data_IF_499196953325
#
_entry.id   IF_499196953325
#
_cell.length_a   1.000
_cell.length_b   1.000
_cell.length_c   1.000
_cell.angle_alpha   90.00
_cell.angle_beta   90.00
_cell.angle_gamma   90.00
#
_symmetry.space_group_name_H-M   'P 1'
#
loop_
_entity.id
_entity.type
_entity.pdbx_description
1 polymer ?
#
# COMPACT_ATOMS: atom_id res chain seq x y z
N UNK A 1 -26.40 -1.59 12.33
CA UNK A 1 -26.03 -1.71 10.97
C UNK A 1 -24.27 -2.32 10.51
N UNK A 2 -24.65 -3.12 9.18
CA UNK A 2 -23.18 -3.12 8.93
C UNK A 2 -22.47 -2.64 7.71
N UNK A 3 -21.28 -2.05 7.71
CA UNK A 3 -20.42 -1.18 6.78
C UNK A 3 -19.52 -2.32 6.30
N UNK A 4 -19.29 -1.66 5.17
CA UNK A 4 -18.35 -2.66 4.37
C UNK A 4 -16.77 -1.61 3.99
N UNK A 5 -15.65 -2.12 4.91
CA UNK A 5 -14.33 -1.64 4.87
C UNK A 5 -13.23 -2.12 3.97
N UNK A 6 -13.20 -1.44 2.54
CA UNK A 6 -12.02 -2.01 2.13
C UNK A 6 -11.24 -0.65 1.61
N UNK A 7 -10.22 -0.77 1.16
CA UNK A 7 -9.06 -0.03 0.54
C UNK A 7 -7.75 -0.54 -0.37
N UNK A 8 -7.05 0.23 -0.70
CA UNK A 8 -6.01 -0.59 -1.62
C UNK A 8 -6.44 -0.99 -3.14
N UNK A 9 -6.64 -1.04 -3.76
CA UNK A 9 -7.93 -1.32 -5.11
C UNK A 9 -6.58 -1.01 -5.73
N UNK A 10 -5.83 -0.30 -6.11
CA UNK A 10 -4.94 0.03 -6.92
C UNK A 10 -5.17 -0.02 -8.47
N UNK A 11 -6.21 0.34 -8.83
CA UNK A 11 -6.75 -0.22 -10.71
C UNK A 11 -6.17 0.24 -11.31
N UNK A 12 -5.51 -1.04 -12.29
CA UNK A 12 -4.55 -0.71 -13.46
C UNK A 12 -2.82 -1.45 -12.83
N UNK A 13 -2.37 -1.69 -11.45
CA UNK A 13 -1.37 -2.27 -11.03
C UNK A 13 -1.68 -3.20 -11.72
N UNK A 14 0.49 -3.62 -12.23
CA UNK A 14 0.56 -5.01 -12.77
C UNK A 14 1.74 -5.35 -11.85
N UNK A 15 1.69 -6.85 -11.95
CA UNK A 15 2.25 -7.86 -11.21
C UNK A 15 3.84 -7.88 -12.49
N UNK A 16 4.92 -7.16 -11.89
CA UNK A 16 5.90 -8.01 -13.01
C UNK A 16 5.74 -7.78 -14.74
N UNK A 17 4.94 -7.07 -14.69
CA UNK A 17 3.88 -6.74 -16.44
C UNK A 17 3.17 -7.50 -16.97
N UNK A 18 2.63 -8.64 -15.90
CA UNK A 18 1.23 -8.60 -15.97
C UNK A 18 0.28 -7.41 -15.65
N UNK A 19 -1.01 -7.12 -16.15
CA UNK A 19 -2.15 -6.73 -15.87
C UNK A 19 -2.88 -7.63 -15.46
N UNK A 20 -3.07 -7.06 -13.61
CA UNK A 20 -3.96 -7.47 -13.11
C UNK A 20 -5.53 -7.00 -13.14
N UNK A 21 -6.00 -6.68 -14.30
CA UNK A 21 -6.89 -5.85 -13.80
C UNK A 21 -7.99 -7.23 -14.22
N UNK A 22 -8.04 -8.09 -14.59
CA UNK A 22 -9.48 -9.32 -14.74
C UNK A 22 -8.87 -9.81 -13.13
N UNK A 23 -8.25 -9.81 -12.70
CA UNK A 23 -7.90 -10.36 -11.11
C UNK A 23 -8.88 -9.16 -10.12
N UNK A 24 -9.09 -8.16 -10.40
CA UNK A 24 -9.47 -6.46 -9.53
C UNK A 24 -10.97 -6.73 -10.03
N UNK A 25 -11.49 -7.13 -11.64
CA UNK A 25 -12.42 -7.40 -11.56
C UNK A 25 -13.65 -8.71 -10.90
N UNK A 26 -12.35 -9.66 -10.95
CA UNK A 26 -13.13 -11.09 -9.98
C UNK A 26 -13.01 -10.63 -8.61
N UNK A 27 -12.06 -10.02 -7.79
CA UNK A 27 -12.22 -9.48 -6.54
C UNK A 27 -13.41 -8.65 -6.36
N UNK A 28 -13.67 -7.54 -6.99
CA UNK A 28 -14.95 -6.71 -6.78
C UNK A 28 -15.99 -7.26 -6.94
N UNK A 29 -16.34 -8.46 -7.61
CA UNK A 29 -17.23 -9.12 -7.94
C UNK A 29 -17.51 -9.97 -6.64
N UNK A 30 -16.59 -10.51 -5.84
CA UNK A 30 -16.56 -11.36 -5.19
C UNK A 30 -17.50 -10.16 -3.99
N UNK A 31 -16.36 -8.89 -3.56
CA UNK A 31 -17.19 -7.95 -2.77
C UNK A 31 -18.31 -7.63 -2.78
N UNK A 32 -18.50 -7.72 -3.72
CA UNK A 32 -20.08 -7.03 -4.43
C UNK A 32 -20.85 -8.19 -3.66
N UNK A 33 -20.54 -9.28 -4.16
CA UNK A 33 -21.90 -10.77 -3.52
C UNK A 33 -21.55 -10.38 -2.06
N UNK A 34 -20.68 -10.30 -1.39
CA UNK A 34 -20.96 -10.36 0.08
C UNK A 34 -21.29 -8.84 0.64
N UNK A 35 -20.91 -8.23 0.27
CA UNK A 35 -21.78 -7.12 -0.05
C UNK A 35 -23.35 -7.11 0.47
N UNK A 36 -23.82 -7.74 -0.75
CA UNK A 36 -25.43 -7.80 -1.04
C UNK A 36 -25.80 -8.62 -0.20
N UNK A 37 -24.87 -10.18 0.52
CA UNK A 37 -25.35 -10.90 0.94
C UNK A 37 -25.64 -10.59 2.41
N UNK A 38 -24.43 -9.80 2.68
CA UNK A 38 -24.57 -9.25 4.52
C UNK A 38 -25.40 -7.71 4.38
N UNK A 39 -26.37 -7.15 3.86
CA UNK A 39 -26.76 -6.30 3.56
C UNK A 39 -26.37 -5.10 4.27
N UNK A 40 -25.19 -4.87 3.72
CA UNK A 40 -24.77 -3.53 4.46
C UNK A 40 -25.33 -2.44 4.09
N UNK A 41 -25.26 -1.56 5.16
CA UNK A 41 -25.93 -0.03 4.73
C UNK A 41 -25.17 0.58 4.36
N UNK A 42 -23.73 0.64 4.07
CA UNK A 42 -22.93 1.43 3.31
C UNK A 42 -21.60 0.30 2.89
N UNK A 43 -20.65 1.04 1.95
CA UNK A 43 -19.54 0.69 1.27
C UNK A 43 -18.13 1.81 1.60
N UNK A 44 -17.35 1.51 2.35
CA UNK A 44 -15.91 2.64 2.86
C UNK A 44 -14.71 2.20 1.85
N UNK A 45 -14.93 2.73 1.12
CA UNK A 45 -13.07 2.88 0.30
C UNK A 45 -12.09 3.60 0.68
N UNK A 46 -11.16 3.18 1.38
CA UNK A 46 -10.05 3.77 2.26
C UNK A 46 -9.04 4.37 1.66
N UNK A 47 -9.42 4.63 0.42
CA UNK A 47 -8.22 5.42 -0.42
C UNK A 47 -7.31 4.22 -1.42
N UNK A 48 -6.65 4.55 -1.84
CA UNK A 48 -5.85 4.02 -3.29
C UNK A 48 -6.64 3.31 -3.88
N UNK A 49 -7.25 4.28 -4.72
CA UNK A 49 -8.51 3.97 -5.72
C UNK A 49 -7.62 3.36 -7.21
N UNK A 50 -6.64 4.16 -7.09
CA UNK A 50 -5.55 4.03 -8.82
C UNK A 50 -4.68 3.59 -8.46
N UNK A 51 -3.72 2.48 -9.40
CA UNK A 51 -2.40 2.36 -8.87
C UNK A 51 -1.17 3.74 -9.13
N UNK A 52 -2.03 4.71 -9.64
CA UNK A 52 -1.15 5.90 -10.36
C UNK A 52 -2.04 6.81 -10.28
N UNK A 53 -1.40 7.91 -10.25
CA UNK A 53 -1.89 9.48 -10.42
C UNK A 53 -2.26 9.98 -11.57
N UNK A 54 -1.77 8.91 -12.73
CA UNK A 54 -2.14 9.24 -13.84
C UNK A 54 -2.62 8.06 -14.37
N UNK A 55 -3.75 7.08 -14.38
CA UNK A 55 -4.30 6.06 -14.30
C UNK A 55 -4.46 6.28 -15.78
N UNK A 56 -4.43 4.57 -16.42
CA UNK A 56 -4.81 4.74 -17.68
C UNK A 56 -6.06 4.91 -18.45
N UNK A 57 -6.57 4.81 -19.73
CA UNK A 57 -7.72 5.31 -20.00
C UNK A 57 -8.88 4.15 -19.89
N UNK A 58 -8.29 2.76 -19.91
CA UNK A 58 -8.59 1.55 -19.33
C UNK A 58 -8.99 1.23 -17.97
N UNK A 59 -7.73 1.39 -16.68
CA UNK A 59 -8.00 1.65 -15.34
C UNK A 59 -8.98 2.44 -15.05
N UNK A 60 -9.02 3.65 -15.37
CA UNK A 60 -10.33 4.27 -15.46
C UNK A 60 -11.81 4.12 -16.09
N UNK A 61 -11.63 3.59 -17.36
CA UNK A 61 -12.96 3.03 -17.06
C UNK A 61 -13.16 1.59 -16.19
N UNK A 62 -12.52 1.02 -15.93
CA UNK A 62 -12.81 -0.43 -14.90
C UNK A 62 -13.21 0.40 -13.57
N UNK A 63 -12.55 1.06 -12.99
CA UNK A 63 -13.02 1.59 -11.63
C UNK A 63 -14.40 2.06 -12.20
N UNK A 64 -14.54 3.42 -13.24
CA UNK A 64 -15.90 3.68 -13.46
C UNK A 64 -16.86 3.06 -13.42
N UNK A 65 -16.61 2.14 -13.93
CA UNK A 65 -17.79 0.60 -14.24
C UNK A 65 -18.22 -0.07 -12.83
N UNK A 66 -16.75 -0.51 -12.37
CA UNK A 66 -17.20 -0.94 -10.40
C UNK A 66 -18.05 0.06 -9.57
N UNK A 67 -17.59 1.72 -9.68
CA UNK A 67 -18.41 2.51 -8.89
C UNK A 67 -19.72 2.98 -9.21
N UNK A 68 -19.92 2.76 -10.79
CA UNK A 68 -21.34 2.48 -11.23
C UNK A 68 -22.52 1.51 -10.47
N UNK A 69 -21.27 0.11 -10.90
CA UNK A 69 -22.44 -0.98 -10.36
C UNK A 69 -22.46 -0.73 -8.32
N UNK A 70 -21.73 -0.19 -8.06
CA UNK A 70 -21.75 0.06 -6.51
C UNK A 70 -22.90 0.90 -5.69
N UNK A 71 -23.00 2.40 -6.76
CA UNK A 71 -23.63 3.38 -6.45
C UNK A 71 -25.05 3.65 -6.91
N UNK A 72 -24.68 3.06 -8.11
CA UNK A 72 -26.34 3.88 -9.62
C UNK A 72 -26.78 1.74 -8.87
N UNK A 73 -25.91 1.39 -10.24
CA UNK A 73 -26.84 0.16 -9.92
C UNK A 73 -27.47 -0.12 -9.20
N UNK A 74 -26.66 -1.14 -7.72
CA UNK A 74 -26.94 -1.26 -6.38
C UNK A 74 -26.96 -0.42 -5.16
N UNK A 75 -27.02 0.66 -5.32
CA UNK A 75 -27.67 1.79 -4.30
C UNK A 75 -27.08 2.40 -3.26
N UNK A 76 -25.80 1.86 -2.76
CA UNK A 76 -24.84 1.39 -1.87
C UNK A 76 -24.52 2.77 -1.95
N UNK A 77 -24.72 3.83 -0.63
CA UNK A 77 -23.76 5.29 -0.26
C UNK A 77 -22.42 4.24 -0.16
N UNK A 78 -21.33 5.28 -0.31
CA UNK A 78 -19.95 5.07 -0.89
C UNK A 78 -19.50 6.36 -0.24
N UNK A 79 -18.45 5.65 0.57
CA UNK A 79 -17.69 6.85 1.45
C UNK A 79 -16.13 6.98 1.18
N UNK A 80 -15.55 7.64 0.37
CA UNK A 80 -14.21 7.27 -0.55
C UNK A 80 -13.27 8.28 -0.06
N UNK A 81 -12.49 7.97 0.05
CA UNK A 81 -11.34 9.06 0.13
C UNK A 81 -10.13 9.11 -0.95
N UNK A 82 -9.25 10.05 -1.57
CA UNK A 82 -8.23 9.41 -2.05
C UNK A 82 -7.11 8.95 -1.12
N UNK A 83 -5.93 7.93 -1.62
CA UNK A 83 -5.28 7.82 -1.00
C UNK A 83 -3.49 8.64 -1.53
N UNK A 84 -2.32 8.32 -1.34
CA UNK A 84 -1.00 8.29 -1.77
C UNK A 84 -0.94 8.47 -2.98
N UNK A 85 -1.24 7.35 -3.86
CA UNK A 85 -1.40 7.32 -5.19
C UNK A 85 -1.92 7.49 -6.19
N UNK A 86 -3.13 7.98 -5.64
CA UNK A 86 -4.17 8.78 -6.05
C UNK A 86 -3.79 10.56 -6.67
N UNK A 87 -4.32 10.54 -7.39
CA UNK A 87 -4.02 12.32 -7.76
C UNK A 87 -5.25 12.98 -7.26
N UNK A 88 -5.52 14.03 -6.35
CA UNK A 88 -6.63 14.92 -5.80
C UNK A 88 -7.61 15.33 -6.23
N UNK A 89 -6.94 16.18 -6.98
CA UNK A 89 -7.42 17.20 -8.45
C UNK A 89 -7.97 15.93 -9.76
N UNK A 90 -7.25 15.17 -10.05
CA UNK A 90 -8.16 14.08 -10.78
C UNK A 90 -9.31 13.05 -10.42
N UNK A 91 -9.06 12.36 -9.29
CA UNK A 91 -10.13 11.65 -8.43
C UNK A 91 -11.76 12.64 -8.10
N UNK A 92 -11.00 14.02 -7.88
CA UNK A 92 -12.51 14.75 -7.55
C UNK A 92 -13.07 15.49 -8.38
N UNK A 93 -12.61 14.95 -9.80
CA UNK A 93 -13.66 15.22 -11.47
C UNK A 93 -15.17 14.75 -11.03
N UNK A 94 -16.11 15.41 -10.34
CA UNK A 94 -17.39 15.76 -10.54
C UNK A 94 -18.10 14.98 -9.56
N UNK A 95 -16.97 15.48 -8.19
CA UNK A 95 -17.64 15.04 -7.09
C UNK A 95 -18.72 15.56 -6.13
N UNK A 96 -19.07 17.26 -6.96
CA UNK A 96 -20.31 17.60 -6.06
C UNK A 96 -21.29 17.17 -7.10
N UNK A 97 -21.59 16.66 -8.21
CA UNK A 97 -22.84 15.68 -8.56
C UNK A 97 -23.13 14.71 -8.50
N UNK A 98 -21.39 14.21 -7.49
CA UNK A 98 -22.30 11.83 -7.05
C UNK A 98 -22.72 12.38 -5.70
N UNK A 99 -22.55 13.58 -4.87
CA UNK A 99 -23.08 13.50 -3.64
C UNK A 99 -24.84 13.43 -3.62
N UNK A 100 -25.86 13.76 -4.48
CA UNK A 100 -27.10 13.28 -4.54
C UNK A 100 -27.51 12.01 -4.44
N UNK A 101 -26.22 11.20 -5.19
CA UNK A 101 -26.87 9.49 -5.14
C UNK A 101 -25.77 8.96 -3.65
N UNK A 102 -25.49 9.98 -2.61
CA UNK A 102 -25.17 9.20 -1.47
C UNK A 102 -23.59 8.97 -2.13
N UNK A 103 -22.83 9.09 -3.20
CA UNK A 103 -21.77 8.82 -3.22
C UNK A 103 -20.44 10.26 -2.61
N UNK A 104 -19.94 10.09 -1.90
CA UNK A 104 -18.87 10.96 -1.05
C UNK A 104 -17.51 10.79 -0.94
N UNK A 105 -16.47 11.85 -1.94
CA UNK A 105 -15.29 11.21 -2.12
C UNK A 105 -14.70 12.73 -1.73
N UNK A 106 -13.70 12.67 -0.93
CA UNK A 106 -12.38 13.75 -0.52
C UNK A 106 -11.76 13.11 -0.43
N UNK A 107 -10.80 13.95 -1.34
CA UNK A 107 -9.78 14.14 -1.90
C UNK A 107 -8.49 15.40 -1.09
N UNK A 108 -9.00 15.98 0.07
CA UNK A 108 -8.47 17.56 0.38
C UNK A 108 -8.87 17.24 1.62
N UNK A 109 -8.29 18.23 2.25
CA UNK A 109 -7.65 18.19 4.06
C UNK A 109 -8.74 19.62 4.20
N UNK A 110 -9.29 20.68 3.49
CA UNK A 110 -10.17 21.20 3.83
C UNK A 110 -11.89 20.94 4.16
N UNK A 111 -11.76 19.70 3.53
CA UNK A 111 -13.03 19.12 3.36
C UNK A 111 -13.61 17.76 4.59
N UNK A 112 -12.12 17.89 5.22
CA UNK A 112 -12.13 16.36 6.09
C UNK A 112 -12.59 16.80 7.54
N UNK A 113 -12.67 18.30 7.62
CA UNK A 113 -13.28 18.55 9.06
C UNK A 113 -15.05 18.12 9.25
N UNK A 114 -15.37 18.57 7.97
CA UNK A 114 -17.43 18.09 8.41
C UNK A 114 -17.61 16.60 8.02
N UNK A 115 -18.17 16.65 8.80
CA UNK A 115 -18.81 15.42 9.48
C UNK A 115 -20.27 14.56 8.14
N UNK A 116 -19.84 13.52 7.55
CA UNK A 116 -21.06 13.06 6.83
C UNK A 116 -22.01 12.50 7.68
N UNK A 117 -23.09 13.20 7.79
CA UNK A 117 -24.57 11.96 8.63
C UNK A 117 -24.77 11.19 7.45
N UNK A 118 -24.62 10.14 8.24
CA UNK A 118 -25.25 8.68 8.18
C UNK A 118 -26.22 8.27 9.46
N UNK A 119 -27.36 8.15 9.13
CA UNK A 119 -27.89 7.78 10.39
C UNK A 119 -27.60 7.89 11.50
N UNK A 120 -27.56 6.87 12.73
CA UNK A 120 -26.58 6.94 14.22
C UNK A 120 -25.04 7.19 13.42
N UNK A 121 -24.43 7.73 12.87
CA UNK A 121 -22.98 8.12 12.49
C UNK A 121 -22.43 8.89 11.84
N UNK A 122 -22.03 9.53 12.69
CA UNK A 122 -20.96 10.76 12.07
C UNK A 122 -19.29 10.02 10.90
N UNK A 123 -19.50 10.07 9.81
CA UNK A 123 -18.34 9.72 8.79
C UNK A 123 -17.30 11.19 8.58
N UNK A 124 -16.35 10.39 9.23
CA UNK A 124 -15.22 12.00 8.47
C UNK A 124 -14.22 11.18 7.84
N UNK A 125 -14.21 11.74 7.22
CA UNK A 125 -13.55 11.69 5.50
C UNK A 125 -12.11 12.45 5.09
N UNK A 126 -10.90 11.53 6.26
CA UNK A 126 -9.61 12.26 5.68
C UNK A 126 -9.10 11.65 4.72
N UNK A 127 -8.86 12.42 3.62
CA UNK A 127 -8.08 11.70 2.50
C UNK A 127 -6.11 11.46 2.88
N UNK A 128 -5.61 10.84 2.61
CA UNK A 128 -4.17 11.04 2.46
C UNK A 128 -3.54 12.42 1.69
N UNK A 129 -2.56 13.10 3.04
CA UNK A 129 -2.07 14.45 2.61
C UNK A 129 -0.40 14.49 2.89
N UNK A 130 0.17 15.17 2.32
CA UNK A 130 1.30 15.70 3.01
C UNK A 130 1.64 16.98 3.77
N UNK A 131 2.30 16.94 4.59
CA UNK A 131 2.52 18.04 5.61
C UNK A 131 2.78 18.98 5.68
N UNK A 132 2.91 19.52 4.04
CA UNK A 132 3.22 20.66 3.38
C UNK A 132 1.60 21.21 3.17
N UNK A 133 0.49 20.37 3.03
CA UNK A 133 -0.81 20.20 2.62
C UNK A 133 -1.48 21.21 4.25
N UNK A 134 -0.81 20.20 5.66
CA UNK A 134 -1.62 20.86 6.38
C UNK A 134 -0.95 22.18 7.02
N UNK A 135 0.36 22.56 6.29
CA UNK A 135 1.05 23.24 7.16
C UNK A 135 -0.04 24.95 6.32
N UNK A 136 -0.20 24.40 4.79
CA UNK A 136 -1.16 25.37 4.16
C UNK A 136 -2.58 25.83 4.63
N UNK A 137 -3.28 24.27 5.40
CA UNK A 137 -4.49 24.39 5.73
C UNK A 137 -4.74 25.92 6.83
N UNK A 138 -4.07 25.19 8.05
CA UNK A 138 -4.26 25.58 9.18
C UNK A 138 -2.88 26.69 8.97
N UNK A 139 -2.56 26.93 8.28
CA UNK A 139 -1.60 28.74 8.31
C UNK A 139 -0.25 29.09 9.10
N UNK A 140 0.17 27.25 9.51
CA UNK A 140 1.17 26.82 10.81
C UNK A 140 3.07 26.28 9.85
N UNK A 141 3.91 27.37 10.21
CA UNK A 141 4.65 26.90 9.22
C UNK A 141 5.50 25.82 10.15
N UNK A 142 5.19 25.54 11.26
CA UNK A 142 6.11 24.69 12.69
C UNK A 142 5.63 23.41 12.27
N UNK A 143 4.57 22.76 11.66
CA UNK A 143 3.72 21.77 11.27
C UNK A 143 5.21 20.96 10.12
N UNK A 144 5.79 20.04 10.66
CA UNK A 144 6.74 19.64 9.83
C UNK A 144 6.54 17.90 9.39
N UNK A 145 5.85 17.41 10.44
CA UNK A 145 5.76 15.98 9.99
C UNK A 145 4.36 16.09 10.15
N UNK A 146 4.25 13.89 9.87
CA UNK A 146 1.98 13.56 9.48
C UNK A 146 1.70 13.62 10.71
N UNK A 147 2.37 13.51 11.47
CA UNK A 147 1.86 13.05 12.90
C UNK A 147 0.85 14.12 13.56
N UNK A 148 1.69 15.63 13.63
CA UNK A 148 1.55 16.67 14.13
C UNK A 148 -0.08 16.86 13.48
N UNK A 149 0.31 16.84 11.69
CA UNK A 149 -0.84 17.40 10.92
C UNK A 149 -1.75 16.95 11.36
N UNK A 150 -2.01 15.56 11.66
CA UNK A 150 -3.05 14.49 11.49
C UNK A 150 -3.75 14.77 13.19
N UNK A 151 -2.98 14.87 13.99
CA UNK A 151 -3.47 15.39 15.16
C UNK A 151 -4.17 16.64 14.94
N UNK A 152 -3.45 17.46 14.70
CA UNK A 152 -4.21 19.12 14.65
C UNK A 152 -5.84 18.68 13.68
N UNK A 153 -6.53 17.66 12.60
CA UNK A 153 -7.05 17.43 12.11
C UNK A 153 -7.66 16.91 12.83
N UNK A 154 -8.04 15.64 13.78
CA UNK A 154 -8.41 15.06 14.59
C UNK A 154 -9.23 15.69 15.64
N UNK A 155 -8.07 17.02 15.95
CA UNK A 155 -8.58 18.20 17.30
C UNK A 155 -10.10 18.63 16.48
N UNK A 156 -9.57 19.10 15.55
CA UNK A 156 -10.60 19.94 14.64
C UNK A 156 -11.99 19.19 14.16
N UNK A 157 -11.99 17.86 13.81
CA UNK A 157 -12.76 16.91 13.25
C UNK A 157 -14.01 16.78 14.95
N UNK A 158 -13.17 16.90 16.25
CA UNK A 158 -13.47 15.98 17.63
C UNK A 158 -14.65 17.93 17.91
N UNK A 159 -14.46 18.72 17.35
CA UNK A 159 -14.86 20.12 17.31
C UNK A 159 -16.67 19.66 17.08
N UNK A 160 -16.85 19.32 15.92
CA UNK A 160 -17.59 18.96 15.21
C UNK A 160 -18.54 17.72 15.69
N UNK A 161 -18.50 16.64 16.66
CA UNK A 161 -19.00 15.66 17.25
C UNK A 161 -20.14 15.58 17.92
N UNK A 162 -21.46 15.31 17.13
CA UNK A 162 -22.28 14.75 18.05
C UNK A 162 -22.32 13.71 19.06
N UNK A 163 -22.24 14.17 20.41
CA UNK A 163 -21.89 13.27 21.29
C UNK A 163 -23.87 11.78 21.40
N UNK A 164 -24.38 12.23 20.53
CA UNK A 164 -25.89 11.27 19.97
C UNK A 164 -25.26 10.17 19.30
N UNK A 165 -24.25 10.36 18.66
CA UNK A 165 -24.06 9.65 17.20
C UNK A 165 -22.97 8.97 17.68
N UNK A 166 -22.54 8.03 17.10
CA UNK A 166 -21.18 7.42 16.64
C UNK A 166 -20.05 7.67 15.58
N UNK A 167 -19.23 8.25 15.75
CA UNK A 167 -17.28 8.98 15.31
C UNK A 167 -16.76 7.59 14.49
N UNK A 168 -16.92 7.86 13.25
CA UNK A 168 -16.20 6.67 12.22
C UNK A 168 -15.13 7.52 11.36
N UNK A 169 -13.74 7.49 11.57
CA UNK A 169 -12.68 7.90 10.60
C UNK A 169 -12.61 6.71 9.26
N UNK A 170 -12.45 7.80 8.30
CA UNK A 170 -11.87 6.87 7.16
C UNK A 170 -10.48 7.62 6.72
N UNK A 171 -9.13 6.92 6.44
CA UNK A 171 -8.04 7.84 6.76
C UNK A 171 -7.21 6.92 6.19
N UNK A 172 -6.07 7.39 5.74
CA UNK A 172 -5.15 6.54 4.69
C UNK A 172 -3.83 6.95 4.83
N UNK A 173 -2.89 6.65 6.22
CA UNK A 173 -1.97 6.31 6.74
C UNK A 173 -1.19 5.48 7.46
N UNK A 174 0.54 5.52 7.19
CA UNK A 174 0.82 4.12 8.21
C UNK A 174 0.81 4.62 9.58
N UNK A 175 0.50 3.61 10.92
CA UNK A 175 0.25 3.89 11.71
C UNK A 175 1.67 3.10 12.39
N UNK A 176 2.21 3.55 13.41
CA UNK A 176 3.35 3.34 13.95
C UNK A 176 3.21 2.06 14.54
N UNK A 177 3.92 0.83 14.51
CA UNK A 177 3.99 0.07 15.35
C UNK A 177 3.70 -1.48 14.01
N UNK A 178 3.21 -1.14 12.90
CA UNK A 178 2.89 -1.73 11.60
C UNK A 178 3.84 -2.43 11.11
N UNK A 179 3.57 -3.73 10.30
CA UNK A 179 4.21 -4.14 9.70
C UNK A 179 4.51 -3.79 8.11
N UNK A 180 5.42 -3.61 7.50
CA UNK A 180 5.44 -3.47 5.64
C UNK A 180 5.66 -4.27 4.91
N UNK A 181 5.19 -4.06 3.98
CA UNK A 181 5.58 -5.12 2.65
C UNK A 181 6.33 -4.52 1.94
N UNK A 182 6.64 -5.10 0.60
CA UNK A 182 7.78 -4.83 -0.57
C UNK A 182 6.74 -3.91 -1.70
N UNK A 183 5.79 -4.92 -1.94
CA UNK A 183 4.80 -4.31 -2.60
C UNK A 183 3.78 -2.49 -2.21
N UNK A 184 4.81 -1.96 -0.79
CA UNK A 184 4.03 -0.74 0.01
C UNK A 184 4.82 0.40 -0.75
N UNK A 185 4.56 2.02 -1.09
CA UNK A 185 5.57 2.92 -1.35
C UNK A 185 6.65 2.85 -0.09
N UNK A 186 7.87 2.94 -0.21
CA UNK A 186 8.79 3.56 0.74
C UNK A 186 9.11 4.97 0.76
N UNK A 187 7.99 5.50 0.78
CA UNK A 187 7.92 7.26 1.22
C UNK A 187 8.49 7.16 2.91
N UNK A 188 9.64 6.67 3.15
CA UNK A 188 10.48 7.48 4.63
C UNK A 188 11.85 6.99 4.17
N UNK A 189 11.88 8.93 4.14
CA UNK A 189 12.95 10.00 3.99
C UNK A 189 12.90 10.45 5.34
N UNK A 190 13.21 9.33 6.28
CA UNK A 190 14.01 10.03 7.82
C UNK A 190 12.74 9.70 8.97
N UNK A 191 11.67 8.91 8.94
CA UNK A 191 11.26 8.43 9.74
C UNK A 191 9.87 9.07 10.35
N UNK A 192 9.56 10.29 9.24
CA UNK A 192 8.66 11.28 9.56
C UNK A 192 7.32 10.80 9.23
N UNK A 193 6.79 9.80 8.89
CA UNK A 193 5.80 9.53 8.15
C UNK A 193 4.42 8.79 8.75
N UNK A 194 5.06 8.46 10.15
CA UNK A 194 4.15 7.58 10.95
C UNK A 194 3.50 8.37 11.77
N UNK A 195 1.90 7.90 11.96
CA UNK A 195 0.72 7.92 13.01
C UNK A 195 0.67 7.67 13.79
N UNK A 196 0.65 8.03 15.19
CA UNK A 196 0.66 6.84 16.69
C UNK A 196 -1.04 6.73 16.79
N UNK A 197 -1.41 5.27 16.82
CA UNK A 197 -2.87 5.17 17.84
C UNK A 197 -3.76 5.67 18.13
N UNK A 198 -2.60 6.50 18.96
CA UNK A 198 -3.52 7.28 20.27
C UNK A 198 -3.64 8.47 19.80
N UNK A 199 -3.48 9.22 18.54
CA UNK A 199 -3.93 9.95 17.69
C UNK A 199 -5.89 9.76 17.15
N UNK A 200 -5.85 8.40 16.81
CA UNK A 200 -7.30 8.06 17.15
C UNK A 200 -8.02 7.93 17.72
N UNK A 201 -8.03 8.00 19.12
CA UNK A 201 -8.78 7.43 20.50
C UNK A 201 -10.39 8.00 20.07
N UNK A 202 -10.64 9.27 19.93
CA UNK A 202 -11.64 9.67 19.67
C UNK A 202 -12.41 9.16 18.90
N UNK A 203 -12.51 7.93 18.05
CA UNK A 203 -13.09 7.25 17.51
C UNK A 203 -13.83 6.35 17.70
N UNK A 204 -15.16 5.74 17.29
CA UNK A 204 -15.83 4.74 17.86
C UNK A 204 -14.80 2.95 16.88
N UNK A 205 -14.56 3.59 15.12
CA UNK A 205 -13.76 2.89 14.82
C UNK A 205 -13.00 4.34 13.47
N UNK A 206 -11.55 3.36 13.33
CA UNK A 206 -10.57 4.00 12.27
C UNK A 206 -11.16 3.10 10.83
N UNK A 207 -11.06 3.21 10.25
CA UNK A 207 -11.10 2.90 8.66
C UNK A 207 -9.97 3.20 7.83
N UNK A 208 -9.00 1.92 7.99
CA UNK A 208 -7.44 2.83 7.81
C UNK A 208 -7.13 1.93 6.46
N UNK A 209 -6.71 2.48 5.00
CA UNK A 209 -6.03 1.94 4.00
C UNK A 209 -4.24 2.32 4.31
N UNK A 210 -3.47 1.69 3.03
CA UNK A 210 -2.00 2.16 2.93
C UNK A 210 -1.68 0.92 2.79
N UNK A 211 -1.50 0.08 4.15
CA UNK A 211 -1.28 -1.48 4.08
C UNK A 211 -1.69 -2.37 3.42
N UNK A 212 -1.54 -3.21 2.26
CA UNK A 212 -1.72 -4.44 2.25
C UNK A 212 -1.55 -5.14 3.03
N UNK A 213 -1.68 -5.62 4.44
CA UNK A 213 -2.28 -6.68 4.78
C UNK A 213 -3.07 -6.02 5.93
N UNK A 214 -4.17 -6.83 5.92
CA UNK A 214 -5.18 -6.45 7.24
C UNK A 214 -4.71 -6.63 8.38
N UNK A 215 -3.90 -7.47 8.76
CA UNK A 215 -3.38 -7.66 10.11
C UNK A 215 -1.89 -6.70 10.73
N UNK A 216 -1.71 -5.76 9.81
CA UNK A 216 0.01 -5.30 9.73
C UNK A 216 -0.13 -4.62 10.94
N UNK A 217 -1.33 -4.40 11.57
CA UNK A 217 -1.07 -3.58 12.90
C UNK A 217 -1.70 -4.70 14.10
N UNK A 218 -0.87 -5.09 14.57
CA UNK A 218 -1.04 -6.35 15.80
C UNK A 218 -2.15 -5.60 16.76
N UNK A 219 -2.02 -4.38 17.57
CA UNK A 219 -2.30 -3.72 18.69
C UNK A 219 -3.58 -2.82 17.86
N UNK A 220 -4.84 -2.55 18.50
CA UNK A 220 -5.86 -1.79 18.14
C UNK A 220 -6.88 -2.46 17.61
N UNK A 221 -8.40 -1.86 19.02
CA UNK A 221 -9.32 -2.94 18.39
C UNK A 221 -10.20 -2.08 17.32
N UNK A 222 -10.01 -0.56 17.54
CA UNK A 222 -11.04 0.02 17.01
C UNK A 222 -9.89 0.71 15.54
N UNK A 223 -8.76 0.59 15.69
CA UNK A 223 -8.07 0.68 14.55
C UNK A 223 -7.91 -0.27 13.32
N UNK A 224 -8.08 -0.32 12.39
CA UNK A 224 -7.79 -1.62 11.34
C UNK A 224 -7.61 -1.13 9.87
N UNK A 225 -6.24 -1.62 9.49
CA UNK A 225 -6.50 -2.29 7.63
C UNK A 225 -8.09 -2.65 7.40
N UNK A 226 -7.83 -2.16 6.40
CA UNK A 226 -8.62 -3.14 5.28
C UNK A 226 -8.25 -4.49 4.50
N UNK A 227 -6.71 -4.11 4.14
CA UNK A 227 -5.95 -4.80 3.20
C UNK A 227 -6.07 -4.46 1.86
N UNK A 228 -5.46 -4.83 0.84
CA UNK A 228 -5.92 -5.01 -0.43
C UNK A 228 -6.74 -5.94 -0.61
N UNK A 229 -7.48 -6.17 -2.11
CA UNK A 229 -7.84 -7.35 -2.50
C UNK A 229 -7.21 -8.33 -3.18
N UNK A 230 -5.93 -7.78 -3.98
CA UNK A 230 -5.18 -8.67 -4.42
C UNK A 230 -3.72 -8.49 -3.97
N UNK A 231 -2.58 -9.50 -3.66
CA UNK A 231 -1.44 -9.77 -3.64
C UNK A 231 -0.53 -8.65 -5.01
N UNK A 232 0.26 -8.15 -4.51
CA UNK A 232 1.04 -6.68 -5.58
C UNK A 232 2.67 -7.02 -5.03
N UNK A 233 2.77 -8.30 -4.26
CA UNK A 233 4.40 -8.59 -4.47
C UNK A 233 4.45 -10.54 -4.19
N UNK A 234 5.68 -11.00 -4.11
CA UNK A 234 5.06 -12.25 -3.63
C UNK A 234 5.68 -11.93 -1.64
N UNK A 235 6.27 -11.33 -1.31
CA UNK A 235 6.24 -11.22 0.31
C UNK A 235 4.52 -11.24 0.53
N UNK A 236 3.89 -11.04 0.01
CA UNK A 236 2.57 -11.05 0.14
C UNK A 236 1.70 -12.37 -0.06
N UNK A 237 2.77 -13.51 -0.72
CA UNK A 237 2.09 -14.84 -1.02
C UNK A 237 1.40 -15.78 0.03
N UNK A 238 1.86 -15.66 1.36
CA UNK A 238 1.20 -16.03 2.42
C UNK A 238 -0.08 -15.52 2.83
N UNK A 239 -0.58 -13.94 2.77
CA UNK A 239 -1.45 -13.36 3.10
C UNK A 239 -2.63 -13.80 2.71
N UNK A 240 -3.86 -13.65 3.25
CA UNK A 240 -5.23 -13.95 2.80
C UNK A 240 -5.12 -12.30 2.22
N UNK A 241 -5.86 -11.69 1.56
CA UNK A 241 -6.70 -10.71 0.76
C UNK A 241 -8.03 -10.72 0.81
N UNK A 242 -8.87 -9.34 1.16
CA UNK A 242 -10.17 -9.41 1.24
C UNK A 242 -10.16 -7.85 1.85
N UNK A 243 -11.48 -7.90 2.48
CA UNK A 243 -12.25 -6.55 3.08
C UNK A 243 -12.75 -6.96 4.37
N UNK A 244 -12.98 -5.76 5.16
CA UNK A 244 -13.58 -6.12 6.34
C UNK A 244 -15.10 -5.92 6.37
N UNK A 245 -15.99 -6.86 7.10
CA UNK A 245 -17.37 -6.04 7.71
C UNK A 245 -17.00 -5.52 8.71
N UNK A 246 -17.80 -4.63 8.93
CA UNK A 246 -17.98 -3.46 10.54
C UNK A 246 -19.46 -3.72 10.93
N UNK A 247 -19.63 -4.22 11.87
CA UNK A 247 -20.55 -4.73 12.70
C UNK A 247 -20.64 -3.26 13.70
N UNK A 248 -21.99 -2.47 13.55
CA UNK A 248 -22.38 -0.86 14.12
C UNK A 248 -23.24 -1.52 15.02
N UNK A 249 -23.24 -1.14 16.26
CA UNK A 249 -24.05 -1.91 17.28
C UNK A 249 -25.44 -0.56 17.94
N UNK A 250 -26.67 -0.54 17.35
CA UNK A 250 -27.51 0.59 17.76
C UNK A 250 -27.56 1.12 19.09
N UNK A 251 -26.82 -0.20 19.80
CA UNK A 251 -26.32 0.60 21.47
C UNK A 251 -25.28 0.75 21.76
N UNK A 252 -25.41 1.99 22.00
CA UNK A 252 -23.64 2.75 22.13
C UNK A 252 -23.03 2.31 23.14
N UNK A 253 -23.49 1.52 24.13
CA UNK A 253 -22.70 0.87 24.92
C UNK A 253 -21.64 -0.83 24.82
N UNK A 254 -22.38 -1.38 23.52
CA UNK A 254 -21.55 -2.35 22.89
C UNK A 254 -20.91 -1.61 21.72
N UNK A 255 -19.74 -2.13 21.58
CA UNK A 255 -18.24 -1.62 20.89
C UNK A 255 -18.92 -2.31 19.39
N UNK A 256 -18.29 -1.15 18.57
CA UNK A 256 -17.96 -1.73 17.15
C UNK A 256 -17.20 -2.48 17.38
N UNK A 257 -17.49 -3.42 16.22
CA UNK A 257 -16.61 -4.66 15.76
C UNK A 257 -16.03 -4.58 14.72
N UNK A 258 -15.30 -5.33 14.19
CA UNK A 258 -15.03 -6.09 12.47
C UNK A 258 -14.55 -7.33 12.37
N UNK A 259 -14.90 -8.11 11.33
CA UNK A 259 -14.72 -9.42 10.98
C UNK A 259 -13.74 -9.01 9.60
N UNK A 260 -12.54 -9.89 8.69
CA UNK A 260 -12.25 -9.50 7.26
C UNK A 260 -13.04 -11.16 6.88
N UNK A 261 -13.32 -10.27 5.75
CA UNK A 261 -13.78 -11.75 4.90
C UNK A 261 -12.97 -11.80 3.50
N UNK A 262 -12.44 -12.80 3.40
CA UNK A 262 -11.06 -13.48 2.64
C UNK A 262 -12.05 -13.52 0.93
N UNK A 263 -10.65 -13.74 0.50
CA UNK A 263 -11.14 -13.29 -1.42
C UNK A 263 -10.90 -14.35 -1.63
N UNK A 264 -11.24 -15.42 -2.67
CA UNK A 264 -10.31 -16.02 -3.42
C UNK A 264 -9.66 -15.99 -4.28
N UNK A 265 -7.98 -15.49 -4.95
CA UNK A 265 -7.78 -15.46 -5.97
C UNK A 265 -8.24 -16.53 -7.14
N UNK A 266 -8.10 -15.28 -8.41
CA UNK A 266 -8.80 -16.06 -9.63
C UNK A 266 -7.30 -16.71 -10.13
N UNK A 267 -5.81 -16.43 -10.09
CA UNK A 267 -5.09 -16.54 -9.79
C UNK A 267 -4.02 -16.08 -8.43
N UNK A 268 -3.55 -17.30 -8.02
CA UNK A 268 -2.66 -17.02 -6.49
C UNK A 268 -1.36 -16.78 -6.97
N UNK A 269 -0.73 -16.27 -6.14
CA UNK A 269 0.79 -16.17 -5.64
C UNK A 269 1.56 -17.38 -5.45
N UNK A 270 2.15 -18.04 -6.21
CA UNK A 270 3.61 -19.17 -5.24
C UNK A 270 5.08 -18.61 -5.67
N UNK A 271 5.56 -19.48 -5.00
CA UNK A 271 6.93 -19.47 -5.05
C UNK A 271 7.52 -21.12 -4.57
N UNK A 272 8.18 -21.43 -6.16
CA UNK A 272 8.80 -22.68 -6.21
C UNK A 272 10.59 -22.40 -6.19
N UNK A 273 10.92 -23.66 -5.84
CA UNK A 273 12.33 -23.50 -5.21
C UNK A 273 12.83 -25.65 -6.31
N UNK A 274 13.87 -25.06 -6.85
CA UNK A 274 14.15 -26.42 -7.14
C UNK A 274 15.39 -25.89 -8.08
N UNK A 275 16.19 -27.52 -8.93
CA UNK A 275 17.07 -27.41 -10.04
C UNK A 275 16.22 -26.83 -11.24
N UNK A 276 16.42 -26.40 -12.42
CA UNK A 276 16.12 -26.18 -13.48
C UNK A 276 15.62 -27.46 -14.05
N UNK A 277 15.97 -28.26 -14.48
CA UNK A 277 16.04 -29.62 -15.05
C UNK A 277 14.84 -30.49 -14.10
N UNK A 278 14.62 -30.29 -13.12
CA UNK A 278 13.69 -30.97 -12.06
C UNK A 278 12.48 -30.12 -12.69
N UNK A 279 12.27 -29.09 -12.59
CA UNK A 279 11.32 -27.89 -12.43
C UNK A 279 10.68 -28.01 -14.01
N UNK A 280 11.39 -28.76 -14.79
CA UNK A 280 10.87 -29.20 -16.53
C UNK A 280 10.66 -30.42 -16.56
N UNK A 281 10.63 -30.91 -15.40
CA UNK A 281 10.06 -32.72 -15.69
C UNK A 281 8.61 -32.80 -15.28
N UNK A 282 7.61 -33.62 -16.22
CA UNK A 282 5.72 -33.77 -15.56
C UNK A 282 5.49 -33.61 -14.57
N UNK A 283 6.51 -34.38 -13.61
CA UNK A 283 6.05 -34.95 -12.34
C UNK A 283 6.21 -33.85 -11.21
N UNK A 284 7.24 -32.77 -11.77
CA UNK A 284 7.41 -31.41 -11.17
C UNK A 284 6.01 -31.05 -10.86
N UNK A 285 5.50 -30.12 -12.52
CA UNK A 285 4.57 -29.09 -12.71
C UNK A 285 3.77 -30.00 -12.47
N UNK A 286 3.24 -31.00 -12.83
CA UNK A 286 1.57 -30.88 -12.54
C UNK A 286 1.26 -31.24 -11.13
N UNK A 287 2.00 -30.76 -10.10
CA UNK A 287 1.67 -30.74 -8.81
C UNK A 287 1.82 -29.03 -8.32
N UNK A 288 1.94 -28.74 -9.13
CA UNK A 288 1.71 -27.20 -9.14
C UNK A 288 0.46 -26.17 -9.70
N UNK A 289 0.02 -25.62 -9.33
CA UNK A 289 -0.84 -24.39 -10.15
C UNK A 289 -0.05 -23.61 -11.19
N UNK A 290 0.34 -24.22 -12.52
CA UNK A 290 0.95 -23.41 -13.46
C UNK A 290 0.21 -21.92 -13.71
N UNK A 291 -0.62 -22.08 -13.60
CA UNK A 291 -1.26 -20.50 -14.13
C UNK A 291 -1.05 -19.74 -13.07
N UNK A 292 -0.70 -19.97 -12.08
CA UNK A 292 -0.32 -19.14 -10.49
C UNK A 292 0.69 -17.90 -10.66
N UNK A 293 0.99 -16.57 -10.58
CA UNK A 293 1.69 -15.96 -10.75
C UNK A 293 3.31 -16.41 -9.93
N UNK A 294 4.38 -17.13 -10.90
CA UNK A 294 4.70 -17.63 -10.19
C UNK A 294 6.21 -16.99 -9.74
N UNK A 295 7.20 -16.86 -8.93
CA UNK A 295 7.88 -16.59 -8.33
C UNK A 295 9.32 -17.94 -8.49
N UNK A 296 10.51 -18.04 -9.08
CA UNK A 296 11.24 -19.37 -9.19
C UNK A 296 12.68 -19.17 -8.48
N UNK A 297 13.20 -19.54 -7.57
CA UNK A 297 14.28 -19.38 -7.44
C UNK A 297 14.98 -21.29 -7.57
N UNK A 298 16.27 -20.62 -8.70
CA UNK A 298 16.93 -21.87 -8.85
C UNK A 298 18.10 -22.22 -7.95
N UNK A 299 18.14 -23.68 -7.75
CA UNK A 299 19.68 -24.01 -6.98
C UNK A 299 20.82 -24.43 -7.90
N UNK A 300 20.48 -24.52 -9.00
CA UNK A 300 21.88 -24.55 -9.97
C UNK A 300 23.16 -23.72 -9.86
N UNK A 301 23.70 -24.33 -9.91
CA UNK A 301 25.79 -23.54 -9.07
C UNK A 301 25.57 -22.52 -10.45
N UNK A 302 25.46 -22.60 -11.92
CA UNK A 302 25.46 -21.91 -13.03
C UNK A 302 24.50 -21.45 -13.58
N UNK A 303 24.49 -20.17 -13.96
CA UNK A 303 23.55 -19.39 -15.21
C UNK A 303 23.46 -20.59 -16.03
N UNK A 304 21.88 -20.63 -16.45
CA UNK A 304 21.13 -21.43 -17.42
C UNK A 304 20.69 -20.61 -18.66
N UNK A 305 21.40 -20.98 -19.51
CA UNK A 305 20.94 -20.12 -20.96
C UNK A 305 19.46 -20.59 -21.13
N UNK A 306 18.73 -19.04 -21.71
CA UNK A 306 17.21 -19.03 -21.63
C UNK A 306 16.35 -19.70 -20.58
N UNK A 307 16.94 -19.64 -19.81
CA UNK A 307 16.24 -20.42 -18.57
C UNK A 307 14.76 -19.57 -18.26
N UNK A 308 14.94 -18.10 -18.53
CA UNK A 308 13.14 -17.52 -18.24
C UNK A 308 12.49 -17.81 -19.66
N UNK A 309 13.03 -18.38 -20.77
CA UNK A 309 12.33 -18.55 -21.61
C UNK A 309 11.48 -20.24 -21.64
N UNK A 310 12.29 -21.15 -21.33
CA UNK A 310 12.28 -22.34 -21.07
C UNK A 310 10.85 -22.54 -20.09
N UNK A 311 11.26 -21.97 -18.97
CA UNK A 311 10.27 -22.20 -17.79
C UNK A 311 9.06 -20.92 -17.99
N UNK A 312 8.74 -20.12 -18.95
CA UNK A 312 7.33 -19.85 -19.53
C UNK A 312 7.03 -20.39 -20.02
N UNK A 313 7.18 -21.39 -20.56
CA UNK A 313 6.39 -22.39 -21.44
C UNK A 313 5.93 -23.55 -20.53
N UNK A 314 5.93 -23.70 -19.29
CA UNK A 314 6.04 -24.32 -18.55
C UNK A 314 5.23 -23.52 -17.78
N UNK A 315 5.26 -22.25 -16.42
CA UNK A 315 4.88 -21.42 -16.09
C UNK A 315 4.44 -20.05 -16.54
N UNK A 316 3.45 -19.87 -17.48
CA UNK A 316 3.01 -18.77 -18.50
C UNK A 316 3.40 -17.48 -17.72
N UNK A 317 3.10 -17.43 -16.54
CA UNK A 317 2.84 -16.53 -15.30
C UNK A 317 4.14 -16.50 -14.61
N UNK A 318 5.35 -16.83 -14.83
CA UNK A 318 6.51 -16.23 -14.45
C UNK A 318 6.71 -15.05 -13.94
N UNK A 319 7.24 -14.87 -12.97
CA UNK A 319 7.15 -12.83 -12.47
C UNK A 319 8.11 -12.98 -12.10
N UNK A 320 9.44 -13.86 -11.33
CA UNK A 320 10.39 -13.62 -11.05
C UNK A 320 11.28 -14.98 -11.55
N UNK A 321 12.60 -14.33 -11.53
CA UNK A 321 13.50 -15.86 -11.51
C UNK A 321 14.74 -15.30 -10.69
N UNK A 322 15.30 -16.04 -10.04
CA UNK A 322 16.07 -15.63 -9.05
C UNK A 322 17.04 -17.12 -8.88
N UNK A 323 18.58 -17.14 -8.87
CA UNK A 323 19.71 -17.96 -8.81
C UNK A 323 20.20 -17.72 -7.22
N UNK A 324 19.72 -18.74 -6.69
CA UNK A 324 20.55 -18.58 -5.22
C UNK A 324 21.91 -18.46 -4.83
N UNK A 325 22.70 -19.10 -5.75
CA UNK A 325 24.02 -18.74 -5.67
C UNK A 325 24.94 -17.26 -6.03
N UNK A 326 23.68 -16.54 -6.49
CA UNK A 326 24.00 -14.98 -6.44
C UNK A 326 23.52 -14.33 -5.62
N UNK A 327 22.55 -14.89 -4.93
CA UNK A 327 21.99 -14.23 -3.58
C UNK A 327 22.45 -14.09 -2.33
N UNK A 328 23.48 -15.46 -2.67
CA UNK A 328 24.40 -15.52 -1.14
C UNK A 328 25.79 -14.72 -1.74
N UNK A 329 26.06 -14.93 -3.02
CA UNK A 329 27.18 -14.01 -3.03
C UNK A 329 26.76 -12.43 -3.00
N UNK A 330 25.99 -11.68 -3.09
CA UNK A 330 25.20 -10.57 -2.98
C UNK A 330 25.26 -10.04 -1.45
N UNK A 331 24.82 -10.96 -0.58
CA UNK A 331 24.25 -11.09 0.76
C UNK A 331 25.41 -10.75 1.13
N UNK A 332 26.74 -11.86 1.26
CA UNK A 332 28.03 -11.97 1.84
C UNK A 332 28.75 -10.33 1.19
N UNK A 333 28.74 -9.99 -0.01
CA UNK A 333 29.19 -8.71 -0.29
C UNK A 333 29.00 -7.69 -0.29
N UNK A 334 27.75 -7.62 0.52
CA UNK A 334 26.69 -6.56 0.99
C UNK A 334 27.15 -6.58 3.05
N UNK A 335 27.22 -7.70 3.07
CA UNK A 335 27.66 -7.82 4.87
C UNK A 335 29.00 -7.22 5.28
N UNK A 336 30.16 -8.08 4.04
CA UNK A 336 31.25 -7.24 4.13
C UNK A 336 31.13 -5.96 3.76
N UNK A 337 30.82 -5.25 2.66
CA UNK A 337 31.02 -4.17 2.50
C UNK A 337 29.97 -3.36 3.89
N UNK A 338 29.03 -3.64 4.26
CA UNK A 338 29.02 -3.10 5.61
C UNK A 338 29.59 -2.69 7.03
N UNK A 339 30.29 -4.02 7.14
CA UNK A 339 31.36 -4.28 8.21
C UNK A 339 32.59 -3.59 7.92
N UNK A 340 33.31 -3.57 6.69
CA UNK A 340 34.02 -2.74 5.99
C UNK A 340 33.92 -1.01 6.60
N UNK A 341 32.84 -0.29 5.84
CA UNK A 341 32.03 1.20 5.90
C UNK A 341 32.22 1.48 6.81
N UNK A 342 31.70 0.84 8.20
CA UNK A 342 32.28 0.95 9.66
C UNK A 342 33.66 1.64 10.01
N UNK A 343 34.30 1.54 9.34
CA UNK A 343 36.10 1.25 9.85
C UNK A 343 36.98 2.31 8.41
N UNK A 344 36.13 2.28 7.89
CA UNK A 344 36.96 3.16 6.49
C UNK A 344 36.56 4.74 6.62
N UNK A 345 37.63 5.41 6.70
CA UNK A 345 37.41 6.99 6.49
C UNK A 345 36.98 7.38 5.05
N UNK A 346 36.51 8.61 5.12
CA UNK A 346 35.79 9.49 3.98
C UNK A 346 36.50 9.00 2.67
N UNK A 347 37.93 9.38 2.90
CA UNK A 347 38.88 8.92 1.84
C UNK A 347 38.80 7.45 1.19
N UNK A 348 38.41 6.23 1.98
CA UNK A 348 38.66 5.31 1.67
C UNK A 348 37.06 4.79 1.06
N UNK A 349 36.16 4.92 1.59
CA UNK A 349 34.77 5.00 1.00
C UNK A 349 34.52 5.46 -0.39
N UNK A 350 34.77 6.63 -0.64
CA UNK A 350 34.93 7.03 -2.07
C UNK A 350 35.39 6.65 -2.90
N UNK A 351 37.53 6.18 -2.37
CA UNK A 351 38.13 5.64 -3.23
C UNK A 351 37.42 3.64 -3.29
N UNK A 352 37.28 3.07 -2.40
CA UNK A 352 36.35 2.29 -2.58
C UNK A 352 35.48 2.40 -3.34
N UNK A 353 34.32 2.79 -3.35
CA UNK A 353 33.33 3.21 -3.90
C UNK A 353 33.44 3.25 -5.19
N UNK A 354 34.42 4.81 -5.97
CA UNK A 354 35.19 4.64 -7.29
C UNK A 354 35.75 3.26 -8.01
N UNK A 355 36.66 2.60 -7.32
CA UNK A 355 36.81 1.55 -7.98
C UNK A 355 35.81 0.28 -8.04
N UNK A 356 34.63 -0.31 -7.40
CA UNK A 356 33.66 -0.71 -7.81
C UNK A 356 32.62 -0.52 -9.22
N UNK A 357 32.81 0.86 -8.63
CA UNK A 357 32.03 1.39 -10.14
C UNK A 357 32.62 1.47 -11.28
N UNK A 358 34.18 1.77 -11.37
CA UNK A 358 34.76 2.20 -12.68
C UNK A 358 35.60 0.56 -12.97
N UNK A 359 35.73 -0.47 -12.02
CA UNK A 359 36.68 -1.25 -11.81
C UNK A 359 38.10 -0.88 -12.19
N UNK A 360 38.61 0.41 -11.57
CA UNK A 360 39.70 0.79 -11.61
C UNK A 360 40.24 2.19 -10.31
N UNK A 361 41.49 2.02 -10.13
CA UNK A 361 41.69 2.54 -8.87
C UNK A 361 41.58 4.44 -9.21
N UNK A 362 41.46 5.76 -8.39
CA UNK A 362 41.94 6.98 -8.49
C UNK A 362 43.20 6.89 -9.03
N UNK A 363 42.90 7.65 -10.13
CA UNK A 363 44.27 8.06 -10.62
C UNK A 363 44.91 9.25 -9.56
N UNK A 364 46.66 9.49 -9.69
CA UNK A 364 46.97 10.57 -8.54
C UNK A 364 46.61 11.91 -8.83
N UNK A 365 46.09 11.94 -9.72
CA UNK A 365 45.35 13.52 -10.36
C UNK A 365 44.19 13.45 -9.56
N UNK A 366 43.06 12.14 -9.48
CA UNK A 366 41.92 12.14 -9.04
C UNK A 366 41.84 11.95 -7.46
N UNK A 367 42.69 11.40 -6.64
CA UNK A 367 43.31 11.58 -5.65
C UNK A 367 43.90 12.51 -4.99
N UNK A 368 44.51 13.36 -5.54
CA UNK A 368 44.55 14.93 -5.09
C UNK A 368 43.42 15.99 -5.05
N UNK A 369 42.63 15.58 -5.86
CA UNK A 369 40.89 16.40 -6.25
C UNK A 369 40.61 16.21 -4.75
N UNK A 370 40.29 14.61 -4.80
CA UNK A 370 39.70 13.99 -3.55
C UNK A 370 40.35 14.50 -2.00
N UNK A 371 41.13 14.43 -1.92
CA UNK A 371 42.19 15.27 -0.62
C UNK A 371 41.51 17.28 -0.60
N UNK A 372 41.94 17.49 -1.88
CA UNK A 372 41.50 19.22 -1.64
C UNK A 372 40.46 19.35 -1.46
N UNK A 373 38.88 18.63 -1.69
CA UNK A 373 37.64 18.99 -1.37
C UNK A 373 37.16 18.44 0.17
N UNK A 374 38.11 17.32 0.85
CA UNK A 374 37.69 17.38 1.85
C UNK A 374 38.32 18.24 3.02
N UNK A 375 39.42 18.68 2.54
CA UNK A 375 40.23 20.08 3.04
C UNK A 375 39.42 20.93 3.45
N UNK A 376 38.55 21.10 1.93
CA UNK A 376 37.70 22.82 1.81
C UNK A 376 36.29 22.62 2.62
N UNK A 377 36.01 21.37 2.98
CA UNK A 377 34.61 20.57 3.64
C UNK A 377 34.82 21.11 5.26
N UNK A 378 36.06 20.55 5.50
CA UNK A 378 36.61 20.86 6.81
C UNK A 378 37.17 21.96 7.35
N UNK A 379 37.22 22.96 6.96
CA UNK A 379 37.60 24.33 6.96
C UNK A 379 35.89 24.87 6.72
N UNK A 380 34.98 25.05 6.65
CA UNK A 380 33.89 25.35 6.56
C UNK A 380 32.59 25.15 7.54
N UNK A 381 33.30 23.69 8.34
CA UNK A 381 32.32 23.29 9.55
C UNK A 381 33.45 23.42 10.68
#
# INVERSE_FOLDING_TARGET
>A
MKILHTADWHIGRKFNGFSLLEEQQDAFSQLLEVALKEEVAAIVIAGDLYDRSNPSAESVKVLQDMLIKLNLEHRFPVFAISGNHDSPTRLNVGSPWMQPNQFYLTTKIEEASSPIEFQDLQLFLLPYFEPFHAREYFGDESIRDIQTGVQLMVEKMSENFDSSKRQLLVSHFFVAGSTKEESETTLEVGGLANVTQDTFTAFDYVALGHLHYQDALKHGEKVKYSGSLLKYSLSEMNQEKGFRIVDIPEDKAQPVTSRFIAIKPLRDVQKITGNFAALCQPESYQKTDREAYTGIVLEDQTVIDNAIGQLREIYPRLIQLELAALKTQQTSSRILQEETIKELDTTQLVQSYYQEVMSEPLSEKQQAWLEQAILEETKES
#
